data_IF_360662250282
#
_entry.id   IF_360662250282
#
_cell.length_a   1.000
_cell.length_b   1.000
_cell.length_c   1.000
_cell.angle_alpha   90.00
_cell.angle_beta   90.00
_cell.angle_gamma   90.00
#
_symmetry.space_group_name_H-M   'P 1'
#
loop_
_entity.id
_entity.type
_entity.pdbx_description
1 polymer ?
#
# COMPACT_ATOMS: atom_id res chain seq x y z
N UNK A 1 64.78 18.09 -48.99
CA UNK A 1 65.21 17.99 -47.70
C UNK A 1 64.10 17.72 -46.35
N UNK A 2 63.45 16.45 -46.03
CA UNK A 2 63.99 15.73 -44.87
C UNK A 2 63.95 16.39 -43.43
N UNK A 3 63.44 15.93 -42.80
CA UNK A 3 62.30 14.50 -42.08
C UNK A 3 61.12 14.47 -41.19
N UNK A 4 60.19 13.75 -41.77
CA UNK A 4 59.94 12.82 -40.26
C UNK A 4 60.14 13.14 -38.79
N UNK A 5 59.39 12.75 -38.17
CA UNK A 5 58.08 11.17 -37.95
C UNK A 5 57.78 12.03 -36.28
N UNK A 6 56.88 11.53 -36.15
CA UNK A 6 56.54 10.22 -35.17
C UNK A 6 54.92 9.79 -35.18
N UNK A 7 54.93 8.65 -35.54
CA UNK A 7 53.47 7.41 -34.77
C UNK A 7 53.12 7.09 -33.78
N UNK A 8 51.93 6.96 -33.47
CA UNK A 8 51.36 6.05 -32.71
C UNK A 8 49.88 5.66 -32.90
N UNK A 9 49.51 5.29 -33.89
CA UNK A 9 48.43 3.59 -33.39
C UNK A 9 48.02 3.78 -32.12
N UNK A 10 46.62 3.42 -32.03
CA UNK A 10 45.90 2.52 -32.01
C UNK A 10 44.44 1.82 -32.26
N UNK A 11 44.22 0.79 -33.06
CA UNK A 11 42.86 0.52 -32.77
C UNK A 11 41.92 0.37 -31.53
N UNK A 12 41.21 0.03 -31.84
CA UNK A 12 40.18 -1.02 -30.98
C UNK A 12 38.81 -0.29 -31.49
N UNK A 13 37.75 -0.63 -32.03
CA UNK A 13 37.38 -2.26 -32.17
C UNK A 13 35.84 -2.38 -31.76
N UNK A 14 35.25 -2.70 -33.28
CA UNK A 14 33.99 -2.88 -32.85
C UNK A 14 33.16 -3.83 -31.58
N UNK A 15 32.03 -3.75 -31.31
CA UNK A 15 32.07 -4.27 -30.49
C UNK A 15 30.31 -3.74 -29.52
N UNK A 16 29.72 -3.47 -30.25
CA UNK A 16 27.41 -3.76 -29.68
C UNK A 16 26.79 -3.34 -31.13
N UNK A 17 26.85 -4.63 -31.62
CA UNK A 17 25.35 -4.70 -32.84
C UNK A 17 24.75 -5.97 -32.60
N UNK A 18 24.67 -6.81 -31.55
CA UNK A 18 24.28 -8.57 -31.55
C UNK A 18 23.15 -8.50 -29.95
N UNK A 19 22.92 -7.22 -29.07
CA UNK A 19 22.12 -7.50 -28.41
C UNK A 19 20.84 -7.44 -28.36
N UNK A 20 20.58 -6.78 -29.07
CA UNK A 20 18.94 -6.26 -29.24
C UNK A 20 17.56 -7.24 -30.10
N UNK A 21 18.28 -8.44 -30.68
CA UNK A 21 17.33 -9.65 -31.65
C UNK A 21 17.20 -10.44 -30.35
N UNK A 22 17.54 -10.87 -29.45
CA UNK A 22 17.42 -11.82 -28.69
C UNK A 22 16.50 -11.59 -27.78
N UNK A 23 16.23 -10.22 -26.96
CA UNK A 23 15.21 -10.10 -25.96
C UNK A 23 13.68 -10.45 -26.60
N UNK A 24 13.34 -10.21 -28.05
CA UNK A 24 12.18 -10.29 -28.53
C UNK A 24 11.40 -11.64 -28.75
N UNK A 25 12.14 -12.28 -28.89
CA UNK A 25 11.97 -14.04 -28.72
C UNK A 25 12.06 -14.82 -27.85
N UNK A 26 12.43 -14.51 -26.75
CA UNK A 26 12.46 -14.98 -25.57
C UNK A 26 11.43 -14.83 -24.94
N UNK A 27 10.28 -13.73 -24.88
CA UNK A 27 9.24 -12.99 -24.54
C UNK A 27 7.64 -14.14 -25.44
N UNK A 28 8.34 -15.00 -26.24
CA UNK A 28 6.92 -15.94 -26.76
C UNK A 28 6.75 -17.24 -26.92
N UNK A 29 8.33 -17.79 -26.83
CA UNK A 29 8.33 -19.34 -27.41
C UNK A 29 9.33 -19.74 -26.55
N UNK A 30 9.56 -20.73 -25.50
CA UNK A 30 10.08 -21.45 -24.75
C UNK A 30 10.07 -22.38 -23.70
N UNK A 31 8.45 -23.45 -23.76
CA UNK A 31 8.76 -24.68 -23.63
C UNK A 31 9.55 -25.38 -24.89
N UNK A 32 10.25 -26.67 -23.81
CA UNK A 32 11.38 -27.88 -24.52
C UNK A 32 12.16 -27.39 -25.44
N UNK A 33 13.54 -27.81 -24.26
CA UNK A 33 14.63 -28.72 -24.46
C UNK A 33 15.76 -28.44 -25.63
N UNK A 34 17.09 -28.53 -24.66
CA UNK A 34 18.46 -29.17 -25.08
C UNK A 34 18.82 -28.77 -26.70
N UNK A 35 20.07 -28.24 -26.46
CA UNK A 35 21.75 -28.66 -25.53
C UNK A 35 22.45 -27.99 -26.19
N UNK A 36 23.68 -28.25 -25.12
CA UNK A 36 24.85 -28.12 -25.41
C UNK A 36 25.54 -26.76 -26.67
N UNK A 37 26.57 -26.03 -26.34
CA UNK A 37 27.97 -25.96 -26.45
C UNK A 37 28.45 -24.51 -26.17
N UNK A 38 29.09 -24.09 -25.82
CA UNK A 38 30.32 -23.79 -25.12
C UNK A 38 30.82 -22.24 -26.13
N UNK A 39 31.32 -20.92 -25.49
CA UNK A 39 32.64 -21.02 -25.11
C UNK A 39 33.05 -19.48 -24.92
N UNK A 40 33.25 -19.15 -23.64
CA UNK A 40 34.19 -17.88 -22.89
C UNK A 40 34.30 -16.65 -23.55
N UNK A 41 34.13 -15.86 -22.06
CA UNK A 41 35.00 -15.48 -21.89
C UNK A 41 35.51 -13.67 -22.17
N UNK A 42 35.68 -12.73 -21.61
CA UNK A 42 36.14 -11.41 -20.62
C UNK A 42 35.81 -10.02 -21.22
N UNK A 43 35.40 -9.66 -20.29
CA UNK A 43 35.78 -7.52 -20.43
C UNK A 43 37.01 -7.23 -20.77
N UNK A 44 37.37 -6.25 -20.71
CA UNK A 44 37.57 -5.23 -19.20
C UNK A 44 37.26 -3.83 -19.40
N UNK A 45 37.06 -3.06 -18.58
CA UNK A 45 36.87 -1.83 -18.27
C UNK A 45 37.46 -0.41 -18.84
N UNK A 46 37.19 0.87 -18.14
CA UNK A 46 37.45 1.97 -17.71
C UNK A 46 37.66 2.79 -19.18
N UNK A 47 37.08 3.86 -18.95
CA UNK A 47 37.51 5.31 -18.18
C UNK A 47 36.89 6.46 -18.87
N UNK A 48 36.47 7.63 -17.61
CA UNK A 48 36.46 8.88 -17.31
C UNK A 48 35.64 9.85 -18.44
N UNK A 49 35.46 11.22 -17.36
CA UNK A 49 35.30 12.68 -18.21
C UNK A 49 33.89 12.59 -18.26
N UNK A 50 33.04 13.57 -17.54
CA UNK A 50 32.93 14.51 -16.53
C UNK A 50 32.34 16.07 -16.83
N UNK A 51 31.59 16.56 -16.11
CA UNK A 51 30.82 17.43 -16.53
C UNK A 51 29.75 17.84 -15.22
N UNK A 52 30.23 18.87 -14.21
CA UNK A 52 29.68 19.52 -13.13
C UNK A 52 28.67 20.51 -13.88
N UNK A 53 27.50 19.83 -13.47
CA UNK A 53 26.01 20.62 -13.45
C UNK A 53 25.73 20.50 -12.12
N UNK A 54 25.67 21.75 -10.97
CA UNK A 54 24.67 22.11 -10.00
C UNK A 54 23.66 21.78 -10.32
N UNK A 55 23.00 20.42 -10.14
CA UNK A 55 20.93 20.52 -9.69
C UNK A 55 21.47 20.61 -8.68
N UNK A 56 20.79 21.83 -7.85
CA UNK A 56 20.43 21.58 -6.74
C UNK A 56 19.08 20.69 -6.29
N UNK A 57 19.27 19.41 -5.78
CA UNK A 57 18.66 18.11 -5.02
C UNK A 57 18.08 19.22 -4.13
N UNK A 58 16.57 19.41 -4.23
CA UNK A 58 15.54 19.68 -3.48
C UNK A 58 15.78 18.53 -2.84
N UNK A 59 16.20 18.60 -1.24
CA UNK A 59 15.85 17.48 -0.76
C UNK A 59 14.63 17.48 -0.51
N UNK A 60 13.93 16.97 -0.83
CA UNK A 60 12.38 16.31 -0.91
C UNK A 60 12.50 15.66 0.54
N UNK A 61 11.93 16.28 1.68
CA UNK A 61 12.06 15.43 3.35
C UNK A 61 10.89 14.48 2.85
N UNK A 62 12.09 13.32 2.97
CA UNK A 62 11.69 12.02 3.01
C UNK A 62 10.25 11.89 4.20
N UNK A 63 9.25 11.79 3.82
CA UNK A 63 8.28 11.12 5.11
C UNK A 63 8.88 10.31 5.85
N UNK A 64 9.02 10.24 7.53
CA UNK A 64 9.13 9.27 7.78
C UNK A 64 8.65 7.76 7.82
N UNK A 65 9.59 6.58 7.29
CA UNK A 65 9.15 5.39 7.42
C UNK A 65 8.63 4.70 7.93
N UNK A 66 7.21 4.32 8.00
CA UNK A 66 6.23 3.58 8.80
C UNK A 66 6.96 2.71 8.99
N UNK A 67 6.94 2.04 10.82
CA UNK A 67 7.76 1.06 11.08
C UNK A 67 6.52 -0.51 11.04
N UNK A 68 7.18 -1.50 10.84
CA UNK A 68 6.37 -3.01 10.87
C UNK A 68 5.62 -2.71 11.95
N UNK A 69 4.21 -3.01 11.30
CA UNK A 69 3.13 -3.09 12.09
C UNK A 69 2.03 -3.86 11.10
N UNK A 70 0.75 -4.07 12.48
CA UNK A 70 -0.36 -4.08 11.92
C UNK A 70 -1.53 -2.90 11.70
N UNK A 71 -1.85 -2.43 10.74
CA UNK A 71 -2.49 -1.54 10.33
C UNK A 71 -3.83 -1.61 9.98
N UNK A 72 -4.91 -0.48 10.45
CA UNK A 72 -6.33 -0.97 9.54
C UNK A 72 -6.16 -0.94 8.16
N UNK A 73 -7.34 -0.77 7.40
CA UNK A 73 -7.60 -0.84 6.13
C UNK A 73 -8.51 0.23 5.17
N UNK A 74 -8.75 1.16 6.37
CA UNK A 74 -9.73 2.03 6.31
C UNK A 74 -9.47 2.87 4.87
N UNK A 75 -9.91 3.46 4.13
CA UNK A 75 -9.36 4.62 3.44
C UNK A 75 -8.96 6.02 3.94
N UNK A 76 -7.90 6.47 3.66
CA UNK A 76 -6.89 7.58 4.11
C UNK A 76 -6.34 8.27 3.17
N UNK A 77 -7.38 9.55 2.78
CA UNK A 77 -7.16 9.97 1.49
C UNK A 77 -7.56 9.45 0.31
N UNK A 78 -8.40 8.58 0.19
CA UNK A 78 -8.78 7.64 -0.57
C UNK A 78 -10.01 8.14 -0.49
N UNK A 79 -11.41 7.70 -1.67
CA UNK A 79 -12.88 7.54 -1.74
C UNK A 79 -13.00 6.74 -0.38
N UNK A 80 -14.61 6.84 -0.17
CA UNK A 80 -15.20 5.65 1.33
C UNK A 80 -15.59 4.83 0.48
N UNK A 81 -16.32 4.54 -0.69
CA UNK A 81 -16.95 3.67 -1.15
C UNK A 81 -18.44 3.39 -0.72
N UNK A 82 -18.53 4.60 0.17
CA UNK A 82 -20.04 4.50 0.21
C UNK A 82 -20.45 4.25 -0.93
N UNK A 83 -22.25 4.05 -0.63
CA UNK A 83 -23.07 4.06 -1.89
C UNK A 83 -23.85 5.59 -2.25
N UNK A 84 -24.21 5.57 -3.51
CA UNK A 84 -25.08 7.03 -3.11
C UNK A 84 -25.99 7.09 -2.39
N UNK A 85 -25.79 8.72 -1.74
CA UNK A 85 -25.89 9.96 -2.29
C UNK A 85 -24.28 10.28 -1.73
N UNK A 86 -23.38 8.83 -1.12
CA UNK A 86 -22.44 9.50 -0.20
C UNK A 86 -20.90 8.96 -1.03
N UNK A 87 -20.95 8.29 -1.91
CA UNK A 87 -20.03 7.38 -2.93
C UNK A 87 -18.91 9.00 -3.60
N UNK A 88 -18.76 9.64 -3.09
CA UNK A 88 -17.78 10.85 -3.43
C UNK A 88 -17.46 11.30 -2.29
N UNK A 89 -17.57 11.21 -1.16
CA UNK A 89 -16.92 11.06 0.24
C UNK A 89 -15.84 10.94 -0.13
N UNK A 90 -14.60 11.26 0.82
CA UNK A 90 -13.37 11.28 0.98
C UNK A 90 -12.90 10.65 2.34
N UNK A 91 -12.60 9.42 2.45
CA UNK A 91 -12.19 8.79 3.46
C UNK A 91 -10.61 9.49 4.02
N UNK A 92 -11.06 9.81 5.03
CA UNK A 92 -10.23 10.67 6.33
C UNK A 92 -9.90 9.57 7.20
N UNK A 93 -9.72 8.49 7.35
CA UNK A 93 -9.57 7.43 8.39
C UNK A 93 -7.90 7.47 8.56
N UNK A 94 -7.70 7.41 9.80
CA UNK A 94 -6.60 7.80 10.23
C UNK A 94 -5.93 6.45 10.17
N UNK A 95 -5.62 6.36 8.94
CA UNK A 95 -4.92 4.60 8.70
C UNK A 95 -3.60 4.26 8.27
N UNK A 96 -3.39 5.64 7.24
CA UNK A 96 -2.01 5.54 7.54
C UNK A 96 -0.78 6.74 8.17
N UNK A 97 0.25 5.80 8.55
CA UNK A 97 1.34 5.93 9.00
C UNK A 97 1.49 7.62 9.58
N UNK A 98 1.18 8.20 8.46
CA UNK A 98 1.95 9.36 7.79
C UNK A 98 0.45 10.52 8.10
N UNK A 99 -0.38 9.82 8.34
CA UNK A 99 -1.94 10.57 8.41
C UNK A 99 -1.76 11.96 8.86
N UNK A 100 -2.61 12.41 8.28
CA UNK A 100 -2.95 14.25 8.81
C UNK A 100 -4.50 14.33 9.53
N UNK A 101 -4.87 13.25 9.33
CA UNK A 101 -6.54 13.06 10.26
C UNK A 101 -6.37 12.74 11.49
N UNK A 102 -5.61 12.64 12.38
CA UNK A 102 -5.51 12.52 13.59
C UNK A 102 -5.90 14.46 14.46
N UNK A 103 -7.09 14.14 14.71
CA UNK A 103 -8.05 14.93 15.36
C UNK A 103 -7.68 15.27 17.41
N UNK A 104 -7.60 14.40 17.43
CA UNK A 104 -7.46 14.08 19.30
C UNK A 104 -6.14 14.26 19.06
N UNK A 105 -4.87 13.78 18.78
CA UNK A 105 -3.51 14.58 18.50
C UNK A 105 -3.03 14.31 17.35
N UNK A 106 -2.98 15.69 16.77
CA UNK A 106 -2.16 15.86 15.42
C UNK A 106 -0.54 15.52 14.99
N UNK A 107 -0.28 14.97 16.18
CA UNK A 107 1.25 14.74 16.39
C UNK A 107 1.56 13.43 16.00
N UNK A 108 0.10 12.26 16.22
CA UNK A 108 -0.31 10.98 16.24
C UNK A 108 0.19 10.44 14.95
N UNK A 109 0.11 9.01 15.11
CA UNK A 109 0.03 8.55 13.36
C UNK A 109 -1.50 8.02 13.23
N UNK A 110 -1.68 7.40 12.30
CA UNK A 110 -2.88 6.42 12.31
C UNK A 110 -2.39 5.30 13.15
N UNK A 111 -3.89 4.57 13.31
CA UNK A 111 -3.54 3.33 14.42
C UNK A 111 -3.07 2.18 13.31
N UNK A 112 -2.22 2.01 14.31
CA UNK A 112 -1.38 0.38 14.51
C UNK A 112 -0.69 -0.11 15.59
N UNK A 113 -0.47 -1.57 15.44
CA UNK A 113 -0.47 -1.95 16.45
C UNK A 113 1.77 -2.47 15.94
N UNK A 114 2.94 -2.33 17.19
CA UNK A 114 3.66 -2.77 16.54
C UNK A 114 4.58 -4.24 16.53
N UNK A 115 3.36 -5.20 17.48
CA UNK A 115 3.51 -6.36 17.69
C UNK A 115 2.67 -7.22 17.71
N UNK A 116 1.86 -7.52 17.04
CA UNK A 116 0.24 -7.97 17.20
C UNK A 116 1.12 -9.69 17.39
N UNK A 117 1.27 -9.90 18.61
CA UNK A 117 2.07 -10.95 19.37
C UNK A 117 1.26 -11.81 19.91
N UNK A 118 0.36 -10.86 20.78
CA UNK A 118 -0.41 -12.31 21.57
C UNK A 118 -1.66 -11.46 21.44
N UNK A 119 -2.23 -10.22 21.49
CA UNK A 119 -4.03 -9.56 21.76
C UNK A 119 -4.11 -9.89 19.78
N UNK A 120 -5.14 -10.62 19.27
CA UNK A 120 -5.74 -10.40 18.49
C UNK A 120 -7.20 -10.91 18.02
N UNK A 121 -7.71 -10.07 16.89
CA UNK A 121 -9.17 -9.99 16.46
C UNK A 121 -9.01 -11.56 15.62
N UNK A 122 -9.85 -12.58 15.55
CA UNK A 122 -9.78 -13.19 14.84
C UNK A 122 -8.69 -14.55 14.46
N UNK A 123 -8.14 -15.22 13.55
CA UNK A 123 -7.41 -15.98 13.58
C UNK A 123 -5.87 -16.19 13.30
N UNK A 124 -6.06 -14.58 12.23
CA UNK A 124 -4.92 -14.47 11.79
C UNK A 124 -4.55 -12.85 11.81
N UNK A 125 -3.57 -12.41 11.45
CA UNK A 125 -2.99 -11.06 11.89
C UNK A 125 -1.76 -10.85 10.72
N UNK A 126 -2.00 -9.73 10.07
CA UNK A 126 -0.85 -9.31 9.06
C UNK A 126 0.38 -8.46 9.49
N UNK A 127 1.33 -8.51 9.40
CA UNK A 127 2.44 -7.31 9.49
C UNK A 127 2.96 -6.65 8.37
N UNK A 128 2.89 -5.66 8.12
CA UNK A 128 3.35 -4.65 6.73
C UNK A 128 3.83 -3.31 7.22
N UNK A 129 4.87 -3.11 6.07
CA UNK A 129 5.61 -1.92 6.43
C UNK A 129 4.47 -0.66 5.81
N UNK A 130 3.34 -0.56 6.56
CA UNK A 130 2.62 0.56 6.81
C UNK A 130 1.62 0.13 5.27
N UNK A 131 0.21 1.01 5.73
CA UNK A 131 -0.83 0.78 4.74
C UNK A 131 -0.69 0.75 3.22
N UNK A 132 0.69 1.33 2.29
CA UNK A 132 0.71 1.81 1.06
C UNK A 132 2.16 1.21 0.90
N UNK A 133 2.55 -0.15 1.15
CA UNK A 133 3.62 -0.75 1.44
C UNK A 133 3.29 -1.33 -0.30
N UNK A 134 4.10 -1.41 -0.91
CA UNK A 134 3.70 -1.96 -2.45
C UNK A 134 4.50 -3.82 -2.54
N UNK A 135 4.95 -4.05 -1.08
CA UNK A 135 5.43 -5.42 -1.39
C UNK A 135 4.64 -5.96 -0.05
N UNK A 136 3.61 -5.35 0.43
CA UNK A 136 2.61 -6.03 1.11
C UNK A 136 2.40 -7.76 1.28
N UNK A 137 2.74 -8.58 2.30
CA UNK A 137 2.31 -10.11 1.93
C UNK A 137 1.14 -10.84 1.88
N UNK A 138 0.61 -9.96 1.95
CA UNK A 138 -1.52 -10.02 1.40
C UNK A 138 -2.12 -10.04 0.44
N UNK A 139 -1.62 -8.93 -0.50
CA UNK A 139 -2.27 -8.49 -1.21
C UNK A 139 -1.61 -7.09 -1.91
N UNK A 140 -1.92 -6.31 -2.50
CA UNK A 140 -1.96 -4.45 -3.42
C UNK A 140 -2.75 -4.49 -2.51
N UNK A 141 -1.81 -2.93 -1.59
CA UNK A 141 -2.22 -1.53 -1.19
C UNK A 141 -3.92 -2.04 -0.03
N UNK A 142 -3.05 -1.79 1.28
CA UNK A 142 -4.30 -2.16 2.12
C UNK A 142 -4.93 -0.82 2.41
N UNK A 143 -4.93 -0.05 1.76
CA UNK A 143 -6.29 0.67 1.94
C UNK A 143 -7.48 0.51 1.56
N UNK A 144 -8.68 0.16 1.38
CA UNK A 144 -10.04 -0.41 1.14
C UNK A 144 -10.02 -1.84 0.79
N UNK A 145 -9.75 -2.52 1.62
CA UNK A 145 -9.27 -3.90 1.57
C UNK A 145 -10.56 -4.50 3.16
N UNK A 146 -10.70 -5.88 2.50
CA UNK A 146 -11.71 -7.04 3.43
C UNK A 146 -10.91 -7.77 2.98
N UNK A 147 -9.51 -8.35 3.80
CA UNK A 147 -9.21 -8.94 3.04
C UNK A 147 -8.84 -10.78 3.91
N UNK A 148 -7.96 -11.19 3.82
CA UNK A 148 -8.06 -12.66 4.98
C UNK A 148 -7.74 -12.54 5.72
N UNK A 149 -7.29 -11.25 6.25
CA UNK A 149 -6.57 -11.02 7.71
C UNK A 149 -7.44 -10.62 8.93
N UNK A 150 -8.52 -9.64 8.07
CA UNK A 150 -9.75 -9.30 8.57
C UNK A 150 -10.84 -9.96 8.83
N UNK A 151 -10.61 -11.12 10.24
CA UNK A 151 -11.57 -11.96 10.15
C UNK A 151 -11.96 -12.59 11.67
N UNK A 152 -11.93 -11.03 12.66
CA UNK A 152 -11.86 -10.99 14.24
C UNK A 152 -14.09 -10.86 13.59
N UNK A 153 -14.51 -10.14 12.65
CA UNK A 153 -15.71 -9.88 12.81
C UNK A 153 -17.07 -10.98 12.13
N UNK A 154 -17.57 -12.20 12.79
CA UNK A 154 -18.04 -13.56 13.05
C UNK A 154 -19.46 -13.02 12.41
N UNK A 155 -20.57 -12.12 13.30
CA UNK A 155 -21.59 -12.15 13.56
C UNK A 155 -21.86 -10.33 13.02
N UNK A 156 -23.10 -10.21 11.97
CA UNK A 156 -23.58 -9.12 12.29
C UNK A 156 -25.22 -9.72 11.99
N UNK A 157 -26.16 -8.63 12.92
CA UNK A 157 -27.11 -8.56 12.64
C UNK A 157 -27.89 -7.30 12.97
N UNK A 158 -28.71 -7.23 12.29
CA UNK A 158 -30.04 -5.60 12.60
C UNK A 158 -31.06 -6.67 13.51
N UNK A 159 -31.63 -6.46 14.85
CA UNK A 159 -32.77 -7.09 15.23
C UNK A 159 -33.63 -5.95 15.15
N UNK A 160 -33.73 -4.86 14.86
CA UNK A 160 -34.98 -3.69 15.08
C UNK A 160 -34.02 -2.32 14.11
N UNK A 161 -34.78 -1.20 13.51
CA UNK A 161 -34.60 -0.16 12.60
C UNK A 161 -33.72 0.73 13.44
N UNK A 162 -32.36 0.51 13.23
CA UNK A 162 -30.91 1.37 14.06
C UNK A 162 -30.54 0.76 15.50
N UNK A 163 -30.62 -0.71 15.46
CA UNK A 163 -30.07 -1.15 16.39
C UNK A 163 -28.88 -2.22 15.82
N UNK A 164 -27.83 -2.85 16.65
CA UNK A 164 -27.11 -3.62 15.65
C UNK A 164 -26.44 -4.44 17.28
N UNK A 165 -25.84 -5.45 16.18
CA UNK A 165 -24.81 -6.59 17.24
C UNK A 165 -23.97 -6.72 16.54
N UNK A 166 -22.76 -6.84 17.13
CA UNK A 166 -21.45 -7.10 16.85
C UNK A 166 -21.12 -8.90 17.82
N UNK A 167 -20.92 -10.27 16.83
CA UNK A 167 -19.89 -10.95 17.58
C UNK A 167 -18.43 -10.87 16.93
N UNK A 168 -17.46 -10.91 17.71
CA UNK A 168 -16.03 -11.11 17.40
C UNK A 168 -15.64 -12.19 18.52
N UNK A 169 -14.83 -12.70 17.10
CA UNK A 169 -13.01 -13.81 17.57
C UNK A 169 -11.96 -13.02 18.38
N UNK A 170 -12.04 -13.12 19.28
CA UNK A 170 -10.91 -12.90 20.30
C UNK A 170 -9.60 -13.82 20.21
N UNK A 171 -8.49 -13.33 20.06
CA UNK A 171 -7.81 -14.55 20.67
C UNK A 171 -6.49 -14.42 21.64
N UNK A 172 -5.92 -15.13 22.58
CA UNK A 172 -4.44 -14.22 23.51
C UNK A 172 -4.05 -15.44 22.83
N UNK A 173 -2.78 -15.32 21.69
CA UNK A 173 -2.05 -16.30 21.76
C UNK A 173 -0.90 -16.38 22.40
N UNK A 174 -0.34 -15.68 23.41
CA UNK A 174 0.44 -15.77 24.36
C UNK A 174 0.09 -17.03 25.65
N UNK A 175 0.94 -17.86 26.09
CA UNK A 175 1.13 -18.57 27.10
C UNK A 175 0.37 -18.10 28.49
N UNK A 176 0.32 -16.82 28.85
CA UNK A 176 -0.10 -15.87 29.77
C UNK A 176 -1.43 -15.38 29.61
N UNK A 177 -2.27 -15.19 30.82
CA UNK A 177 -3.26 -14.23 30.82
C UNK A 177 -3.04 -12.83 30.74
N UNK A 178 -4.07 -12.48 29.86
CA UNK A 178 -4.00 -10.97 29.50
C UNK A 178 -5.27 -10.12 29.61
N UNK A 179 -5.72 -9.02 29.83
CA UNK A 179 -6.34 -8.45 29.32
C UNK A 179 -6.59 -7.48 28.07
N UNK A 180 -7.11 -7.30 27.24
CA UNK A 180 -7.13 -6.62 26.23
C UNK A 180 -8.12 -5.38 26.25
N UNK A 181 -8.63 -5.05 25.36
CA UNK A 181 -9.34 -3.57 25.65
C UNK A 181 -10.02 -3.41 24.08
N UNK A 182 -11.37 -3.69 23.88
CA UNK A 182 -11.75 -3.71 22.60
C UNK A 182 -12.33 -1.99 22.73
N UNK A 183 -12.10 -1.73 21.57
CA UNK A 183 -13.01 -0.43 20.80
C UNK A 183 -13.33 -0.29 19.74
N UNK A 184 -14.56 -0.12 19.19
CA UNK A 184 -15.67 0.07 17.92
C UNK A 184 -15.52 1.46 17.56
N UNK A 185 -15.45 2.15 16.34
CA UNK A 185 -15.56 2.92 15.67
C UNK A 185 -16.30 2.72 14.52
N UNK A 186 -17.44 3.62 14.25
CA UNK A 186 -18.60 3.29 13.40
C UNK A 186 -18.75 4.81 12.69
N UNK A 187 -18.42 5.12 11.45
CA UNK A 187 -18.78 6.38 10.12
C UNK A 187 -20.25 6.38 9.96
N UNK A 188 -21.37 6.30 11.36
CA UNK A 188 -22.65 6.16 10.97
C UNK A 188 -23.00 7.75 10.12
N UNK A 189 -22.62 8.46 10.32
CA UNK A 189 -23.03 9.68 9.29
C UNK A 189 -22.72 9.95 7.99
N UNK A 190 -21.87 8.67 7.43
CA UNK A 190 -20.53 8.63 6.77
C UNK A 190 -19.77 10.02 6.24
N UNK A 191 -19.50 10.62 6.80
CA UNK A 191 -18.79 11.86 6.47
C UNK A 191 -17.49 11.72 6.06
N UNK A 192 -16.82 10.32 5.90
CA UNK A 192 -15.36 10.03 5.78
C UNK A 192 -14.39 10.07 7.14
N UNK A 193 -15.25 10.23 8.07
CA UNK A 193 -13.93 10.47 9.15
C UNK A 193 -14.77 9.45 10.57
N UNK A 194 -13.93 9.72 11.63
CA UNK A 194 -14.68 9.10 12.87
C UNK A 194 -14.46 10.10 13.42
N UNK A 195 -15.77 10.90 14.19
CA UNK A 195 -15.68 11.88 14.97
C UNK A 195 -17.10 11.86 15.12
N UNK A 196 -17.15 12.38 16.84
CA UNK A 196 -18.57 12.26 17.92
C UNK A 196 -19.47 13.67 17.08
N UNK A 197 -19.81 13.91 15.68
CA UNK A 197 -20.89 14.69 15.09
C UNK A 197 -22.05 14.97 16.01
N UNK A 198 -22.68 16.68 16.08
CA UNK A 198 -23.75 16.53 16.34
C UNK A 198 -24.94 15.56 15.81
N UNK A 199 -25.20 14.14 16.41
CA UNK A 199 -25.94 13.42 16.07
C UNK A 199 -26.25 11.62 16.74
N UNK A 200 -24.73 11.40 16.15
CA UNK A 200 -24.41 10.01 16.57
C UNK A 200 -23.20 9.80 17.12
N UNK A 201 -22.88 9.15 18.33
CA UNK A 201 -21.65 8.74 19.07
C UNK A 201 -20.96 8.09 18.24
N UNK A 202 -19.61 7.93 17.28
CA UNK A 202 -18.95 7.19 16.47
C UNK A 202 -17.88 5.73 17.08
N UNK A 203 -17.59 6.28 18.48
CA UNK A 203 -16.84 5.68 19.37
C UNK A 203 -18.27 4.91 20.10
N UNK A 204 -18.70 3.88 19.27
CA UNK A 204 -19.68 2.84 19.67
C UNK A 204 -19.51 2.00 20.72
N UNK A 205 -18.12 1.31 20.81
CA UNK A 205 -17.60 0.43 21.97
C UNK A 205 -16.93 0.99 22.60
N UNK A 206 -16.19 1.25 24.10
CA UNK A 206 -15.70 2.07 24.65
C UNK A 206 -14.78 1.59 25.46
N UNK A 207 -13.36 1.18 25.35
CA UNK A 207 -12.51 0.28 26.47
C UNK A 207 -13.31 -0.50 27.40
N UNK A 208 -13.94 -1.59 26.31
CA UNK A 208 -14.66 -2.87 26.92
C UNK A 208 -13.48 -3.83 27.16
N UNK A 209 -13.29 -4.00 28.75
CA UNK A 209 -12.20 -5.20 29.13
C UNK A 209 -12.62 -6.37 28.69
N UNK A 210 -11.63 -7.33 27.75
CA UNK A 210 -11.91 -8.59 28.01
C UNK A 210 -10.59 -9.54 28.16
N UNK A 211 -11.19 -10.04 29.58
CA UNK A 211 -10.15 -10.83 30.27
C UNK A 211 -10.00 -12.49 29.44
N UNK A 212 -8.63 -12.43 28.98
CA UNK A 212 -8.72 -13.85 28.27
C UNK A 212 -7.03 -15.02 28.98
N UNK A 213 -7.58 -15.71 29.02
CA UNK A 213 -6.95 -17.15 29.46
C UNK A 213 -5.49 -17.31 28.39
N UNK A 214 -3.80 -17.58 28.66
CA UNK A 214 -3.39 -17.76 27.63
C UNK A 214 -3.89 -18.97 26.93
N UNK A 215 -3.45 -18.89 25.29
CA UNK A 215 -3.77 -19.68 24.39
C UNK A 215 -5.58 -19.75 24.55
N UNK A 216 -6.29 -18.63 24.58
CA UNK A 216 -7.97 -18.82 24.31
C UNK A 216 -8.02 -18.04 23.54
N UNK A 217 -8.76 -18.33 22.60
CA UNK A 217 -9.83 -18.19 22.13
C UNK A 217 -11.15 -18.07 21.96
N UNK A 218 -11.89 -16.78 22.38
CA UNK A 218 -13.17 -16.32 22.93
C UNK A 218 -14.13 -15.54 22.19
N UNK A 219 -14.88 -16.32 21.96
CA UNK A 219 -16.54 -15.12 21.17
C UNK A 219 -16.60 -14.23 22.01
N UNK A 220 -16.50 -12.83 21.71
CA UNK A 220 -17.21 -11.65 22.44
C UNK A 220 -18.49 -11.55 21.50
N UNK A 221 -19.45 -11.79 22.62
CA UNK A 221 -20.92 -11.12 21.95
C UNK A 221 -21.22 -9.63 22.48
N UNK A 222 -21.27 -8.39 21.98
CA UNK A 222 -21.39 -7.01 22.40
C UNK A 222 -22.90 -6.47 22.97
N UNK A 223 -23.34 -5.83 23.76
CA UNK A 223 -24.52 -5.16 23.72
C UNK A 223 -24.92 -4.53 22.36
N UNK A 224 -26.28 -4.25 22.58
CA UNK A 224 -26.81 -3.68 21.31
C UNK A 224 -26.39 -2.19 21.32
N UNK A 225 -25.42 -1.87 19.81
CA UNK A 225 -24.56 -0.82 19.96
C UNK A 225 -26.52 -0.14 18.45
N UNK A 226 -26.57 1.36 19.54
CA UNK A 226 -27.67 1.90 18.66
C UNK A 226 -27.03 3.17 17.96
N UNK A 227 -27.75 3.02 16.70
CA UNK A 227 -27.01 4.22 15.80
C UNK A 227 -28.16 4.58 15.02
N UNK A 228 -28.26 5.89 14.26
CA UNK A 228 -29.40 6.07 12.87
C UNK A 228 -29.96 4.71 12.26
N UNK A 229 -31.11 4.80 11.91
CA UNK A 229 -31.64 3.83 11.72
C UNK A 229 -31.11 3.60 10.06
N UNK A 230 -30.62 4.27 9.28
CA UNK A 230 -29.97 4.05 7.89
C UNK A 230 -28.45 4.80 8.53
N UNK A 231 -27.62 3.91 8.29
CA UNK A 231 -27.01 4.30 6.73
C UNK A 231 -26.91 2.35 6.22
N UNK A 232 -26.78 2.32 5.04
CA UNK A 232 -26.88 1.11 4.43
C UNK A 232 -25.00 0.13 4.47
N UNK A 233 -24.09 2.02 4.65
CA UNK A 233 -22.79 1.15 5.00
C UNK A 233 -22.37 2.39 6.12
N UNK A 234 -21.17 1.65 6.66
CA UNK A 234 -20.28 2.33 7.64
C UNK A 234 -18.89 1.24 7.84
N UNK A 235 -17.76 2.43 7.23
CA UNK A 235 -16.40 2.06 7.71
C UNK A 235 -16.18 1.89 9.54
N UNK A 236 -16.23 0.98 9.40
CA UNK A 236 -16.11 0.40 11.28
C UNK A 236 -14.59 -0.09 11.73
N UNK A 237 -13.88 0.69 12.30
CA UNK A 237 -12.30 0.29 12.83
C UNK A 237 -12.98 -0.78 14.19
N UNK A 238 -12.36 -2.12 14.46
CA UNK A 238 -12.28 -2.33 15.78
C UNK A 238 -11.22 -2.66 16.00
N UNK A 239 -10.83 -2.31 17.48
CA UNK A 239 -9.04 -2.01 17.71
C UNK A 239 -9.38 -2.82 19.05
N UNK A 240 -8.59 -4.16 19.02
CA UNK A 240 -8.14 -4.84 20.42
C UNK A 240 -7.17 -4.37 21.12
N UNK A 241 -6.68 -3.50 21.77
CA UNK A 241 -5.11 -3.20 22.42
C UNK A 241 -4.94 -3.10 23.44
N UNK A 242 -3.55 -3.84 24.02
CA UNK A 242 -3.33 -3.87 25.06
C UNK A 242 -3.56 -3.26 26.56
N UNK A 243 -3.66 -1.72 26.19
CA UNK A 243 -4.01 -0.66 27.16
C UNK A 243 -5.28 0.35 26.35
N UNK A 244 -5.95 0.77 27.49
CA UNK A 244 -7.13 1.18 27.49
C UNK A 244 -7.03 2.86 26.43
N UNK A 245 -7.48 3.16 24.88
CA UNK A 245 -7.31 4.04 24.40
C UNK A 245 -8.09 4.95 24.76
N UNK A 246 -7.47 6.05 24.79
CA UNK A 246 -7.68 7.83 25.10
C UNK A 246 -8.30 8.52 24.03
N UNK A 247 -9.59 9.31 24.07
CA UNK A 247 -9.99 10.10 23.24
C UNK A 247 -10.09 11.55 23.82
N UNK A 248 -11.20 12.17 23.17
CA UNK A 248 -11.04 13.95 23.56
C UNK A 248 -12.68 13.78 24.03
N UNK A 249 -13.55 14.71 24.24
CA UNK A 249 -13.98 15.10 24.79
C UNK A 249 -15.59 14.78 22.89
N UNK A 250 -14.98 14.65 21.98
CA UNK A 250 -16.13 13.95 20.84
C UNK A 250 -15.44 12.86 20.64
N UNK A 251 -14.35 11.72 21.27
CA UNK A 251 -14.08 10.57 21.33
C UNK A 251 -12.88 10.16 20.84
N UNK A 252 -12.39 8.82 20.79
CA UNK A 252 -11.24 8.58 19.88
C UNK A 252 -12.17 9.15 18.27
N UNK A 253 -10.88 8.89 17.83
CA UNK A 253 -10.97 9.67 15.94
C UNK A 253 -9.81 8.26 15.34
N UNK A 254 -9.31 7.43 16.15
CA UNK A 254 -8.81 5.90 15.02
C UNK A 254 -7.17 6.30 15.47
N UNK A 255 -6.92 7.44 15.72
CA UNK A 255 -5.21 7.34 15.90
C UNK A 255 -4.77 6.93 17.05
N UNK A 256 -3.38 6.20 16.57
CA UNK A 256 -2.68 6.12 17.90
C UNK A 256 -1.49 5.05 17.32
N UNK A 257 -0.70 4.27 18.94
CA UNK A 257 0.18 3.55 18.41
C UNK A 257 0.30 2.47 19.84
N UNK A 258 -0.07 1.53 19.43
CA UNK A 258 -0.33 -0.07 20.21
C UNK A 258 0.88 -1.05 20.63
N UNK A 259 0.92 -1.10 21.52
CA UNK A 259 2.20 -2.00 21.71
C UNK A 259 1.63 -3.40 21.41
N UNK A 260 0.30 -4.09 21.94
CA UNK A 260 -0.12 -4.95 21.35
C UNK A 260 -1.19 -4.91 20.78
N UNK A 261 -1.90 -6.34 20.86
CA UNK A 261 -3.37 -6.21 19.55
C UNK A 261 -3.68 -6.23 18.50
N UNK A 262 -4.62 -5.96 17.69
CA UNK A 262 -4.79 -5.95 16.48
C UNK A 262 -5.85 -4.35 16.03
N UNK A 263 -5.45 -4.42 14.48
CA UNK A 263 -6.54 -3.12 14.39
C UNK A 263 -7.40 -3.79 12.95
N UNK A 264 -8.68 -3.94 12.88
CA UNK A 264 -9.32 -4.57 11.42
C UNK A 264 -9.62 -2.98 11.16
N UNK A 265 -10.31 -2.76 9.92
CA UNK A 265 -11.58 -2.03 9.52
C UNK A 265 -12.22 -3.08 8.37
N UNK A 266 -13.54 -2.12 8.41
CA UNK A 266 -14.31 -3.31 7.70
C UNK A 266 -15.81 -2.23 7.17
N UNK A 267 -15.36 -2.21 5.58
CA UNK A 267 -16.49 -1.62 4.91
C UNK A 267 -18.16 -2.29 5.24
N UNK A 268 -18.58 -2.10 6.49
CA UNK A 268 -19.69 -3.06 7.01
C UNK A 268 -21.14 -2.48 6.26
N UNK A 269 -21.61 -3.24 5.25
CA UNK A 269 -23.13 -3.41 4.99
C UNK A 269 -23.77 -4.02 4.87
N UNK A 270 -24.87 -3.45 5.62
CA UNK A 270 -26.07 -4.52 6.52
C UNK A 270 -27.12 -5.42 5.43
N UNK A 271 -26.87 -5.07 3.95
CA UNK A 271 -27.48 -6.27 3.61
C UNK A 271 -26.47 -6.74 2.18
N UNK A 272 -27.12 -8.60 2.10
CA UNK A 272 -26.24 -9.04 0.79
C UNK A 272 -26.14 -8.26 -0.80
N UNK A 273 -27.41 -7.77 -0.80
CA UNK A 273 -27.28 -7.02 -1.71
C UNK A 273 -26.30 -6.21 -2.43
N UNK A 274 -26.69 -5.21 -0.89
CA UNK A 274 -25.18 -3.74 -0.61
C UNK A 274 -24.08 -4.41 -0.89
N UNK A 275 -23.50 -5.82 -0.18
CA UNK A 275 -22.72 -6.42 -0.28
C UNK A 275 -22.10 -6.74 -1.70
N UNK A 276 -22.57 -7.13 -2.43
CA UNK A 276 -22.51 -7.48 -3.81
C UNK A 276 -22.01 -5.94 -4.50
N UNK A 277 -23.20 -5.46 -4.77
CA UNK A 277 -22.67 -3.95 -4.87
C UNK A 277 -21.59 -3.43 -4.36
N UNK A 278 -21.35 -3.41 -3.38
CA UNK A 278 -19.91 -3.03 -2.98
C UNK A 278 -18.92 -4.09 -3.92
N UNK A 279 -18.54 -5.22 -3.57
CA UNK A 279 -17.55 -6.00 -4.32
C UNK A 279 -17.45 -5.72 -5.95
N UNK A 280 -18.90 -5.30 -6.11
CA UNK A 280 -18.69 -4.84 -7.79
C UNK A 280 -18.07 -3.51 -7.88
N UNK A 281 -18.13 -2.51 -7.18
CA UNK A 281 -18.22 -1.18 -7.29
C UNK A 281 -16.83 -0.83 -6.82
N UNK A 282 -16.00 -1.56 -5.87
CA UNK A 282 -14.49 -2.11 -5.35
C UNK A 282 -13.94 -2.52 -6.53
N UNK A 283 -14.16 -3.69 -7.30
CA UNK A 283 -13.52 -4.44 -8.86
C UNK A 283 -13.48 -3.41 -9.47
N UNK A 284 -14.47 -2.92 -10.06
CA UNK A 284 -14.58 -1.78 -11.30
C UNK A 284 -13.49 -0.78 -10.63
N UNK A 285 -13.82 0.21 -9.26
CA UNK A 285 -12.73 0.97 -9.18
C UNK A 285 -11.08 0.38 -9.35
N UNK A 286 -10.89 -0.69 -8.52
CA UNK A 286 -9.46 -1.19 -8.95
C UNK A 286 -9.01 -1.63 -10.32
N UNK A 287 -9.87 -1.89 -10.98
CA UNK A 287 -9.71 -2.27 -12.86
C UNK A 287 -9.35 -0.84 -12.99
N UNK A 288 -10.13 0.19 -13.02
CA UNK A 288 -9.46 1.30 -13.20
C UNK A 288 -8.58 2.12 -13.33
N UNK A 289 -7.93 1.61 -11.61
CA UNK A 289 -6.87 2.32 -11.29
C UNK A 289 -5.73 1.26 -11.91
N UNK A 290 -5.71 0.08 -11.81
CA UNK A 290 -4.68 -0.72 -12.52
C UNK A 290 -4.32 -0.52 -13.92
N UNK A 291 -5.60 -0.36 -14.59
CA UNK A 291 -5.21 0.67 -16.24
C UNK A 291 -4.82 1.68 -16.61
N UNK A 292 -5.14 2.98 -15.42
CA UNK A 292 -4.28 3.93 -14.65
C UNK A 292 -2.70 3.69 -14.61
N UNK A 293 -2.49 2.75 -13.77
CA UNK A 293 -1.49 2.66 -13.56
C UNK A 293 -0.49 1.90 -14.88
N UNK A 294 -0.99 0.94 -15.38
CA UNK A 294 -0.65 0.20 -16.92
C UNK A 294 -0.51 1.42 -18.17
N UNK A 295 -0.96 1.88 -18.23
CA UNK A 295 -0.90 3.27 -19.23
C UNK A 295 0.09 3.98 -19.01
N UNK A 296 0.32 4.39 -17.59
CA UNK A 296 1.35 5.48 -17.25
C UNK A 296 2.71 4.45 -17.48
N UNK A 297 3.05 3.15 -16.95
CA UNK A 297 3.94 2.48 -17.00
C UNK A 297 4.18 2.52 -18.41
N UNK A 298 3.11 1.97 -19.84
CA UNK A 298 3.25 1.99 -21.09
C UNK A 298 4.11 3.04 -21.52
N UNK A 299 3.66 4.67 -21.10
CA UNK A 299 4.00 5.97 -21.88
C UNK A 299 5.22 5.81 -20.89
N UNK A 300 5.95 5.83 -20.10
CA UNK A 300 7.16 5.85 -19.60
C UNK A 300 8.34 4.69 -20.19
N UNK A 301 7.37 3.47 -20.27
CA UNK A 301 8.56 2.86 -21.45
C UNK A 301 8.17 2.91 -22.73
N UNK A 302 7.93 3.56 -23.26
CA UNK A 302 7.30 4.58 -25.03
C UNK A 302 8.76 5.32 -24.77
N UNK A 303 8.64 6.41 -23.60
CA UNK A 303 9.58 7.71 -23.72
C UNK A 303 10.91 6.73 -23.13
N UNK A 304 10.91 5.84 -22.36
CA UNK A 304 12.62 5.26 -22.41
C UNK A 304 13.06 5.12 -23.96
N UNK A 305 12.09 3.90 -24.52
CA UNK A 305 12.50 3.66 -26.06
C UNK A 305 12.96 4.71 -26.82
N UNK A 306 11.87 6.06 -27.22
CA UNK A 306 11.96 6.59 -27.96
C UNK A 306 13.55 7.46 -27.42
N UNK A 307 13.66 7.50 -26.07
CA UNK A 307 14.78 8.41 -25.42
C UNK A 307 16.34 8.10 -25.75
N UNK A 308 16.18 6.31 -25.70
CA UNK A 308 16.95 5.36 -26.11
C UNK A 308 17.31 5.76 -28.18
N UNK A 309 16.24 5.65 -28.43
CA UNK A 309 16.29 5.49 -30.67
C UNK A 309 17.32 6.85 -30.13
N UNK A 310 16.96 7.84 -29.86
CA UNK A 310 17.59 9.58 -30.07
C UNK A 310 18.60 9.19 -29.55
N UNK A 311 19.58 8.79 -29.01
CA UNK A 311 20.48 8.33 -28.70
C UNK A 311 21.49 7.94 -29.40
N UNK A 312 20.83 6.88 -30.31
CA UNK A 312 21.25 6.12 -31.28
C UNK A 312 21.30 7.00 -32.23
N UNK A 313 20.84 7.88 -32.57
CA UNK A 313 20.65 8.41 -33.89
C UNK A 313 21.52 9.52 -33.45
N UNK A 314 21.83 10.17 -32.23
CA UNK A 314 23.22 11.00 -32.09
C UNK A 314 24.42 10.52 -32.14
N UNK A 315 24.35 8.90 -31.58
CA UNK A 315 25.84 8.57 -32.19
C UNK A 315 26.03 7.71 -33.28
N UNK A 316 25.06 8.04 -34.21
CA UNK A 316 25.21 7.43 -35.58
C UNK A 316 25.92 8.77 -36.34
N UNK A 317 25.23 10.08 -36.01
CA UNK A 317 26.03 10.98 -37.03
C UNK A 317 26.74 11.50 -36.31
N UNK A 318 27.34 11.54 -35.08
CA UNK A 318 28.84 11.42 -34.81
C UNK A 318 29.45 10.91 -35.37
N UNK A 319 29.57 9.37 -35.50
CA UNK A 319 30.49 8.45 -35.98
C UNK A 319 30.18 8.82 -37.71
N UNK A 320 29.17 9.41 -38.28
CA UNK A 320 29.26 10.05 -39.35
C UNK A 320 30.06 11.34 -40.06
N UNK A 321 30.13 11.70 -38.88
CA UNK A 321 31.09 12.99 -39.18
C UNK A 321 32.50 12.91 -38.89
N UNK A 322 32.88 12.01 -37.54
CA UNK A 322 34.27 11.61 -37.80
C UNK A 322 34.68 11.07 -38.72
N UNK A 323 33.84 10.16 -39.55
CA UNK A 323 34.49 9.63 -40.80
C UNK A 323 34.31 10.74 -41.74
N UNK A 324 33.61 11.02 -42.18
CA UNK A 324 33.76 12.11 -42.97
C UNK A 324 35.13 13.21 -42.92
N UNK A 325 35.36 14.09 -40.98
CA UNK A 325 36.67 14.12 -41.34
C UNK A 325 37.96 13.49 -41.41
N UNK A 326 37.54 12.19 -41.37
CA UNK A 326 38.83 11.43 -41.46
C UNK A 326 39.08 11.48 -42.53
N UNK A 327 38.04 11.63 -43.79
CA UNK A 327 38.36 11.01 -45.57
C UNK A 327 39.02 12.41 -45.79
N UNK A 328 38.62 13.61 -44.80
CA UNK A 328 39.08 15.43 -45.73
C UNK A 328 40.28 15.12 -45.21
N UNK A 329 40.94 14.95 -44.02
CA UNK A 329 42.69 14.43 -44.02
C UNK A 329 43.57 13.48 -44.34
N UNK A 330 43.22 12.64 -45.40
CA UNK A 330 43.62 12.10 -46.28
C UNK A 330 44.12 12.33 -48.23
#
# INVERSE_FOLDING_TARGET
MRGATNARTTRRGDGLVLGLAAALALALGGCVGESDAARQVAEPDADTVGGEGDTASTSASLAPEAPAGDFGDAPDDLPTFYASPRAAAQGEFPTAYDTTHCRVDPLASGAHVEAPRALRLGARVSIEAGTRDPDDPDGPMNEVDDDGFDDGIVRRWVPAEGTYRLELDVVNASGAARTGYLNILMDFDQDGRWADTDGAAEWVVRNVPVALAGGEDKRVALDAITGPALPLQAWTRVALTDAPVVGDDAGWDGCGTFDDGEIEDHLLAWDQETQHAYKDARAAYFAESMADAWSESTERAHDALTATAGRWEEAAERVASELAASAAAT
#
